data_IF_622533410537
#
_entry.id   IF_622533410537
#
_cell.length_a   1.000
_cell.length_b   1.000
_cell.length_c   1.000
_cell.angle_alpha   90.00
_cell.angle_beta   90.00
_cell.angle_gamma   90.00
#
_symmetry.space_group_name_H-M   'P 1'
#
loop_
_entity.id
_entity.type
_entity.pdbx_description
1 polymer ?
#
# COMPACT_ATOMS: atom_id res chain seq x y z
N UNK A 1 27.25 42.61 43.85
CA UNK A 1 27.72 41.57 44.35
C UNK A 1 28.13 40.46 43.72
N UNK A 2 29.27 39.77 43.05
CA UNK A 2 29.33 39.23 42.61
C UNK A 2 29.27 37.27 42.20
N UNK A 3 29.46 36.44 41.43
CA UNK A 3 29.18 35.17 41.78
C UNK A 3 30.45 34.20 42.52
N UNK A 4 30.49 33.28 42.97
CA UNK A 4 31.16 32.40 43.68
C UNK A 4 32.17 32.12 42.76
N UNK A 5 33.73 31.22 42.70
CA UNK A 5 34.46 30.75 41.84
C UNK A 5 34.25 29.24 41.90
N UNK A 6 34.75 28.86 40.53
CA UNK A 6 35.29 27.75 40.09
C UNK A 6 36.27 27.36 40.67
N UNK A 7 36.04 25.80 40.83
CA UNK A 7 37.54 25.33 41.62
C UNK A 7 38.49 24.46 40.41
N UNK A 8 39.63 24.22 40.29
CA UNK A 8 40.40 23.87 39.44
C UNK A 8 40.69 22.36 39.27
N UNK A 9 41.21 22.12 37.64
CA UNK A 9 41.59 20.58 37.32
C UNK A 9 43.07 20.47 37.99
N UNK A 10 43.21 19.49 38.78
CA UNK A 10 44.44 18.69 38.74
C UNK A 10 44.61 17.43 38.48
N UNK A 11 45.14 16.58 37.56
CA UNK A 11 45.70 15.13 37.60
C UNK A 11 47.07 15.37 37.25
N UNK A 12 47.93 14.36 38.16
CA UNK A 12 48.63 13.45 37.56
C UNK A 12 48.53 12.14 38.31
N UNK A 13 48.98 11.06 38.09
CA UNK A 13 49.83 10.01 38.36
C UNK A 13 49.43 9.05 39.03
N UNK A 14 49.49 7.40 38.61
CA UNK A 14 50.22 6.42 39.07
C UNK A 14 51.05 5.58 39.20
N UNK A 15 51.30 4.41 39.21
CA UNK A 15 50.58 3.26 39.19
C UNK A 15 50.13 2.45 40.86
N UNK A 16 49.48 1.23 40.11
CA UNK A 16 49.45 0.41 41.18
C UNK A 16 49.06 -0.81 39.87
N UNK A 17 49.70 -2.41 39.89
CA UNK A 17 49.50 -3.28 39.35
C UNK A 17 48.33 -3.95 40.21
N UNK A 18 47.37 -5.05 38.88
CA UNK A 18 47.02 -6.27 38.81
C UNK A 18 46.54 -6.86 37.70
N UNK A 19 47.08 -7.88 37.85
CA UNK A 19 47.57 -8.85 36.54
C UNK A 19 46.62 -9.61 36.50
N UNK A 20 45.86 -10.27 35.24
CA UNK A 20 45.37 -11.73 34.74
C UNK A 20 44.65 -11.55 33.13
N UNK A 21 45.46 -11.72 32.60
CA UNK A 21 44.64 -12.46 31.22
C UNK A 21 45.99 -12.93 29.84
N UNK A 22 46.14 -14.04 29.23
CA UNK A 22 46.67 -14.43 28.20
C UNK A 22 46.83 -13.87 27.09
N UNK A 23 47.86 -13.35 26.19
CA UNK A 23 47.96 -12.33 25.03
C UNK A 23 47.76 -13.60 24.00
N UNK A 24 46.44 -12.08 23.27
CA UNK A 24 46.18 -12.51 21.79
C UNK A 24 47.23 -12.79 20.82
N UNK A 25 47.59 -13.03 19.86
CA UNK A 25 48.38 -13.25 19.04
C UNK A 25 48.09 -11.70 18.37
N UNK A 26 49.31 -10.84 17.76
CA UNK A 26 49.00 -9.67 17.26
C UNK A 26 48.75 -10.14 15.66
N UNK A 27 47.41 -9.71 15.24
CA UNK A 27 47.22 -9.54 13.67
C UNK A 27 48.37 -8.26 13.45
N UNK A 28 49.28 -8.83 12.41
CA UNK A 28 49.79 -7.93 11.96
C UNK A 28 48.90 -6.81 10.79
N UNK A 29 49.06 -5.51 11.00
CA UNK A 29 47.85 -4.72 10.21
C UNK A 29 48.14 -4.27 9.32
N UNK A 30 47.74 -5.00 8.27
CA UNK A 30 48.29 -4.52 6.51
C UNK A 30 48.40 -3.32 6.53
N UNK A 31 49.07 -2.13 5.84
CA UNK A 31 49.19 -1.03 5.57
C UNK A 31 47.83 -0.89 4.37
N UNK A 32 47.51 0.46 4.25
CA UNK A 32 46.37 0.53 2.90
C UNK A 32 46.99 0.42 1.84
N UNK A 33 48.48 0.18 1.40
CA UNK A 33 48.95 0.44 0.24
C UNK A 33 48.62 -1.46 -0.22
N UNK A 34 49.20 -2.32 0.73
CA UNK A 34 49.01 -3.64 0.77
C UNK A 34 47.74 -4.14 0.83
N UNK A 35 46.44 -3.45 1.41
CA UNK A 35 45.45 -4.27 1.07
C UNK A 35 44.91 -3.53 -0.20
N UNK A 36 45.03 -2.68 -1.38
CA UNK A 36 44.82 -2.24 -2.15
C UNK A 36 45.30 -2.97 -3.03
N UNK A 37 46.61 -3.63 -3.27
CA UNK A 37 47.23 -4.82 -4.08
C UNK A 37 46.59 -5.99 -4.09
N UNK A 38 46.02 -6.13 -2.83
CA UNK A 38 45.28 -7.71 -2.70
C UNK A 38 44.09 -7.50 -3.24
N UNK A 39 43.17 -6.18 -3.30
CA UNK A 39 41.82 -5.93 -3.48
C UNK A 39 41.82 -6.51 -5.12
N UNK A 40 43.07 -5.96 -5.82
CA UNK A 40 43.92 -5.35 -7.51
C UNK A 40 43.66 -7.37 -8.02
N UNK A 41 44.55 -7.54 -6.94
CA UNK A 41 44.86 -9.26 -7.70
C UNK A 41 43.38 -9.56 -7.62
N UNK A 42 42.76 -9.62 -6.24
CA UNK A 42 41.35 -10.18 -6.14
C UNK A 42 40.15 -10.16 -7.40
N UNK A 43 40.04 -8.77 -7.86
CA UNK A 43 39.40 -8.78 -8.63
C UNK A 43 39.81 -9.09 -10.07
N UNK A 44 41.37 -9.31 -10.34
CA UNK A 44 42.29 -9.44 -11.31
C UNK A 44 41.67 -10.99 -11.93
N UNK A 45 41.64 -11.77 -10.85
CA UNK A 45 41.71 -13.41 -10.36
C UNK A 45 39.99 -13.36 -10.96
N UNK A 46 39.01 -12.56 -10.29
CA UNK A 46 37.64 -12.76 -10.15
C UNK A 46 37.08 -12.64 -11.82
N UNK A 47 37.72 -11.88 -12.72
CA UNK A 47 37.70 -11.13 -13.94
C UNK A 47 38.51 -12.69 -15.05
N UNK A 48 39.38 -13.19 -14.54
CA UNK A 48 40.14 -14.58 -15.34
C UNK A 48 39.62 -15.72 -14.46
N UNK A 49 38.17 -15.70 -13.79
CA UNK A 49 37.49 -17.08 -13.93
C UNK A 49 37.79 -18.49 -13.71
N UNK A 50 39.22 -17.76 -12.53
CA UNK A 50 39.43 -19.01 -11.75
C UNK A 50 39.32 -19.07 -10.34
N UNK A 51 38.29 -19.79 -9.58
CA UNK A 51 38.05 -20.25 -8.07
C UNK A 51 39.22 -21.58 -7.82
N UNK A 52 39.76 -21.20 -6.30
CA UNK A 52 40.96 -21.77 -6.08
C UNK A 52 40.18 -23.34 -4.74
N UNK A 53 39.87 -24.23 -5.02
CA UNK A 53 39.81 -25.33 -4.38
C UNK A 53 38.47 -26.27 -3.92
N UNK A 54 37.97 -27.25 -3.45
CA UNK A 54 38.17 -28.42 -3.77
C UNK A 54 37.07 -29.53 -3.18
N UNK A 55 37.07 -30.84 -3.36
CA UNK A 55 37.27 -31.92 -4.55
C UNK A 55 35.81 -32.99 -4.78
N UNK A 56 36.39 -33.68 -5.69
CA UNK A 56 35.66 -34.91 -6.07
C UNK A 56 34.08 -34.74 -7.15
N UNK A 57 34.09 -35.93 -8.34
CA UNK A 57 34.25 -37.18 -8.56
C UNK A 57 33.53 -37.54 -9.70
N UNK A 58 33.83 -37.85 -11.29
CA UNK A 58 33.21 -39.05 -11.57
C UNK A 58 32.09 -38.43 -12.65
N UNK A 59 31.60 -38.43 -14.25
CA UNK A 59 32.25 -39.31 -14.53
C UNK A 59 31.99 -38.93 -16.26
N UNK A 60 32.46 -39.01 -17.05
CA UNK A 60 32.32 -39.76 -18.43
C UNK A 60 30.82 -39.22 -19.49
N UNK A 61 31.60 -38.18 -20.76
CA UNK A 61 31.46 -38.60 -21.83
C UNK A 61 30.17 -39.36 -22.36
N UNK A 62 29.78 -39.08 -23.62
CA UNK A 62 30.45 -38.08 -25.11
C UNK A 62 29.56 -37.04 -25.80
N UNK A 63 30.44 -36.39 -26.63
CA UNK A 63 29.32 -35.97 -27.48
C UNK A 63 29.32 -36.41 -28.97
N UNK A 64 28.62 -36.71 -30.13
CA UNK A 64 28.88 -36.67 -31.08
C UNK A 64 28.00 -35.60 -32.17
N UNK A 65 28.13 -34.61 -33.49
CA UNK A 65 28.07 -33.67 -33.82
C UNK A 65 26.96 -33.23 -34.64
N UNK A 66 26.63 -31.83 -34.87
CA UNK A 66 25.35 -31.40 -35.89
C UNK A 66 26.49 -31.25 -37.32
N UNK A 67 25.74 -31.82 -37.89
CA UNK A 67 26.01 -31.45 -39.65
C UNK A 67 24.63 -30.36 -40.16
N UNK A 68 24.61 -29.70 -40.75
CA UNK A 68 23.51 -28.74 -41.64
C UNK A 68 22.68 -29.67 -42.48
N UNK A 69 21.51 -29.67 -42.56
CA UNK A 69 20.99 -28.91 -44.52
C UNK A 69 19.98 -28.69 -44.44
N UNK A 70 19.66 -27.76 -45.17
CA UNK A 70 17.99 -26.79 -45.73
C UNK A 70 17.43 -28.13 -46.65
N UNK A 71 16.05 -28.07 -46.47
CA UNK A 71 15.08 -27.82 -47.99
C UNK A 71 14.00 -28.07 -47.89
N UNK A 72 13.11 -27.58 -47.69
CA UNK A 72 11.55 -27.80 -48.15
C UNK A 72 11.02 -28.51 -49.17
N UNK A 73 9.90 -28.89 -49.64
CA UNK A 73 8.35 -28.62 -49.07
C UNK A 73 7.93 -29.99 -49.85
N UNK A 74 6.34 -30.26 -49.20
CA UNK A 74 5.20 -31.01 -49.85
C UNK A 74 4.19 -31.53 -48.96
N UNK A 75 2.99 -30.74 -49.65
CA UNK A 75 1.39 -30.85 -49.39
C UNK A 75 1.25 -31.65 -50.61
N UNK A 76 0.54 -32.64 -50.83
CA UNK A 76 -0.73 -32.63 -49.87
C UNK A 76 -1.57 -34.10 -50.08
N UNK A 77 -2.71 -34.01 -48.96
CA UNK A 77 -4.47 -34.46 -49.69
C UNK A 77 -4.86 -35.19 -48.92
N UNK A 78 -6.39 -35.24 -48.16
CA UNK A 78 -7.26 -36.57 -48.58
C UNK A 78 -7.72 -36.65 -46.80
N UNK A 79 -8.66 -35.73 -46.60
CA UNK A 79 -9.78 -36.65 -45.71
C UNK A 79 -11.37 -37.47 -45.88
N UNK A 80 -11.47 -38.06 -45.91
CA UNK A 80 -12.24 -38.56 -44.51
C UNK A 80 -12.56 -39.95 -44.07
N UNK A 81 -12.57 -40.29 -43.04
CA UNK A 81 -13.84 -40.75 -42.40
C UNK A 81 -13.31 -41.26 -40.85
N UNK A 82 -14.68 -41.61 -39.94
CA UNK A 82 -14.62 -41.50 -38.70
C UNK A 82 -14.52 -42.96 -37.96
N UNK A 83 -13.70 -43.01 -36.64
CA UNK A 83 -14.04 -44.29 -36.13
C UNK A 83 -14.13 -43.89 -34.31
N UNK A 84 -15.16 -43.86 -33.82
CA UNK A 84 -15.32 -43.85 -31.95
C UNK A 84 -14.17 -45.19 -31.59
N UNK A 85 -13.66 -44.03 -30.91
CA UNK A 85 -12.82 -45.10 -29.73
C UNK A 85 -12.12 -44.93 -27.95
N UNK A 86 -12.39 -44.21 -26.78
CA UNK A 86 -12.37 -43.42 -26.27
C UNK A 86 -11.19 -43.83 -25.91
N UNK A 87 -10.59 -42.39 -25.41
CA UNK A 87 -9.44 -42.32 -24.49
C UNK A 87 -9.22 -41.20 -23.81
N UNK A 88 -9.52 -41.28 -22.51
CA UNK A 88 -9.12 -40.28 -21.50
C UNK A 88 -8.56 -38.98 -21.43
N UNK A 89 -9.72 -37.87 -20.92
CA UNK A 89 -8.95 -36.52 -20.79
C UNK A 89 -7.77 -36.23 -19.92
N UNK A 90 -6.95 -36.75 -20.56
CA UNK A 90 -5.52 -35.79 -20.20
C UNK A 90 -5.77 -34.26 -20.15
N UNK A 91 -6.01 -33.51 -19.14
CA UNK A 91 -5.55 -32.29 -18.94
C UNK A 91 -5.03 -31.47 -20.22
N UNK A 92 -5.73 -30.65 -20.92
CA UNK A 92 -5.30 -30.14 -21.84
C UNK A 92 -4.68 -28.53 -21.03
N UNK A 93 -3.51 -28.53 -21.01
CA UNK A 93 -2.13 -27.56 -20.82
C UNK A 93 -3.07 -26.79 -21.29
N UNK A 94 -3.53 -25.58 -21.09
CA UNK A 94 -3.61 -24.74 -21.95
C UNK A 94 -2.83 -23.74 -22.70
N UNK A 95 -2.59 -23.90 -23.77
CA UNK A 95 -1.41 -23.24 -24.74
C UNK A 95 -1.46 -21.69 -24.12
N UNK A 96 -0.70 -21.05 -24.14
CA UNK A 96 -0.34 -20.00 -23.79
C UNK A 96 -0.84 -18.36 -24.68
N UNK A 97 -2.10 -18.27 -24.05
CA UNK A 97 -3.11 -17.42 -24.07
C UNK A 97 -1.55 -16.29 -24.28
N UNK A 98 -1.30 -15.49 -25.70
CA UNK A 98 -0.94 -14.07 -25.86
C UNK A 98 -1.59 -13.39 -24.79
N UNK A 99 -0.91 -13.18 -24.07
CA UNK A 99 -0.76 -12.17 -22.83
C UNK A 99 -0.75 -10.62 -24.33
N UNK A 100 -1.75 -10.72 -24.28
CA UNK A 100 -1.64 -8.95 -25.64
C UNK A 100 -2.82 -7.94 -24.73
N UNK A 101 -1.55 -7.68 -23.88
CA UNK A 101 -1.68 -6.54 -23.37
C UNK A 101 -0.30 -5.31 -22.67
N UNK A 102 -0.24 -4.48 -22.18
CA UNK A 102 1.00 -3.96 -21.71
C UNK A 102 1.06 -4.87 -20.72
N UNK A 103 2.82 -5.66 -21.03
CA UNK A 103 3.45 -6.32 -19.89
C UNK A 103 3.59 -6.28 -18.28
N UNK A 104 3.38 -4.95 -18.58
CA UNK A 104 3.96 -4.43 -17.38
C UNK A 104 2.22 -4.41 -16.47
N UNK A 105 1.43 -4.71 -16.83
CA UNK A 105 -0.05 -4.65 -15.82
C UNK A 105 -0.52 -6.21 -16.37
N UNK A 106 0.12 -6.83 -16.95
CA UNK A 106 -0.03 -8.89 -16.93
C UNK A 106 -0.24 -9.40 -15.60
N UNK A 107 0.58 -8.63 -14.34
CA UNK A 107 0.32 -9.41 -13.27
C UNK A 107 -0.87 -9.30 -12.31
N UNK A 108 -1.85 -8.04 -13.37
CA UNK A 108 -2.81 -7.59 -12.46
C UNK A 108 -4.20 -8.66 -12.72
N UNK A 109 -4.09 -9.36 -11.72
CA UNK A 109 -5.30 -10.47 -12.23
C UNK A 109 -6.75 -9.44 -12.65
N UNK A 110 -7.40 -10.32 -13.54
CA UNK A 110 -8.63 -9.86 -14.06
C UNK A 110 -9.51 -9.96 -12.79
N UNK A 111 -9.92 -8.40 -12.68
CA UNK A 111 -11.42 -8.34 -11.62
C UNK A 111 -12.28 -10.08 -11.77
N UNK A 112 -12.27 -10.93 -10.85
CA UNK A 112 -12.96 -11.69 -11.02
C UNK A 112 -14.66 -11.25 -10.88
N UNK A 113 -15.51 -11.24 -11.21
CA UNK A 113 -17.18 -11.40 -10.59
C UNK A 113 -17.50 -12.74 -9.51
N UNK A 114 -17.33 -12.24 -8.64
CA UNK A 114 -18.00 -12.83 -7.67
C UNK A 114 -18.92 -13.77 -8.07
N UNK A 115 -18.63 -15.32 -8.37
CA UNK A 115 -18.65 -16.70 -8.59
C UNK A 115 -19.05 -17.15 -7.21
N UNK A 116 -20.27 -17.94 -7.49
CA UNK A 116 -20.51 -18.65 -6.28
C UNK A 116 -19.51 -19.87 -5.69
N UNK A 117 -19.26 -19.06 -4.26
CA UNK A 117 -18.27 -19.14 -3.49
C UNK A 117 -18.66 -20.96 -2.73
N UNK A 118 -17.20 -21.56 -3.04
CA UNK A 118 -16.87 -22.55 -1.58
C UNK A 118 -16.68 -22.11 -0.52
N UNK A 119 -17.67 -22.25 0.26
CA UNK A 119 -17.55 -21.96 1.85
C UNK A 119 -18.19 -21.81 2.68
N UNK A 120 -18.34 -21.62 3.93
CA UNK A 120 -19.16 -21.52 5.31
C UNK A 120 -19.17 -19.64 5.17
N UNK A 121 -19.43 -18.72 4.81
CA UNK A 121 -19.18 -17.26 4.47
C UNK A 121 -20.29 -16.27 5.30
N UNK A 122 -19.86 -15.98 6.27
CA UNK A 122 -20.73 -15.10 7.05
C UNK A 122 -21.64 -14.24 6.22
N UNK A 123 -22.96 -13.98 6.10
CA UNK A 123 -23.84 -13.12 5.70
C UNK A 123 -23.78 -11.50 5.52
N UNK A 124 -22.83 -11.04 7.09
CA UNK A 124 -22.57 -9.51 7.52
C UNK A 124 -20.95 -9.59 6.29
N UNK A 125 -20.26 -11.05 5.70
CA UNK A 125 -19.37 -10.93 4.87
C UNK A 125 -19.50 -10.71 3.39
N UNK A 126 -20.60 -11.34 3.32
CA UNK A 126 -21.20 -11.34 1.58
C UNK A 126 -21.54 -9.81 1.02
N UNK A 127 -22.44 -9.52 2.23
CA UNK A 127 -23.24 -8.36 2.19
C UNK A 127 -22.09 -6.84 1.68
N UNK A 128 -21.00 -7.01 2.91
CA UNK A 128 -19.63 -6.18 2.72
C UNK A 128 -19.17 -6.08 1.67
N UNK A 129 -18.67 -7.63 1.26
CA UNK A 129 -17.75 -8.11 -0.12
C UNK A 129 -19.14 -6.96 -1.20
N UNK A 130 -20.07 -7.40 -1.23
CA UNK A 130 -20.70 -6.85 -2.63
C UNK A 130 -20.76 -5.29 -2.53
N UNK A 131 -20.82 -4.62 -1.36
CA UNK A 131 -20.43 -3.18 -1.18
C UNK A 131 -18.99 -2.92 -1.72
N UNK A 132 -17.98 -3.64 -1.65
CA UNK A 132 -16.71 -3.21 -2.05
C UNK A 132 -16.71 -3.24 -3.48
N UNK A 133 -17.02 -4.83 -4.27
CA UNK A 133 -17.29 -4.88 -5.50
C UNK A 133 -17.91 -3.82 -6.37
N UNK A 134 -18.95 -3.07 -5.74
CA UNK A 134 -19.88 -1.87 -6.14
C UNK A 134 -18.88 -1.04 -6.01
N UNK A 135 -18.02 -0.53 -5.31
CA UNK A 135 -17.66 0.45 -5.15
C UNK A 135 -18.21 1.84 -4.19
N UNK A 136 -19.69 1.14 -3.54
CA UNK A 136 -20.06 1.53 -2.34
C UNK A 136 -19.67 2.30 -1.39
N UNK A 137 -18.36 1.38 -0.84
CA UNK A 137 -17.29 1.73 0.16
C UNK A 137 -15.89 1.87 -0.45
N UNK A 138 -15.50 3.46 -0.42
CA UNK A 138 -14.03 3.44 -1.57
C UNK A 138 -13.37 3.82 -0.80
N UNK A 139 -13.24 4.38 0.64
CA UNK A 139 -12.29 5.59 1.38
C UNK A 139 -11.76 4.14 2.39
N UNK A 140 -10.14 4.46 2.46
CA UNK A 140 -9.38 3.64 2.96
C UNK A 140 -9.86 3.51 4.68
N UNK A 141 -10.30 4.42 5.54
CA UNK A 141 -10.99 4.59 6.97
C UNK A 141 -12.08 3.85 6.70
N UNK A 142 -13.11 4.04 6.06
CA UNK A 142 -14.61 3.49 5.46
C UNK A 142 -14.22 1.98 5.85
N UNK A 143 -13.74 1.60 4.40
CA UNK A 143 -13.24 0.08 4.34
C UNK A 143 -12.48 -0.85 5.24
N UNK A 144 -11.91 -0.16 5.91
CA UNK A 144 -11.67 -0.78 7.34
C UNK A 144 -12.26 -0.99 8.45
N UNK A 145 -13.05 0.53 8.96
CA UNK A 145 -14.42 0.17 10.01
C UNK A 145 -15.26 -0.76 9.61
N UNK A 146 -15.53 -0.58 8.00
CA UNK A 146 -16.60 -1.55 7.74
C UNK A 146 -16.27 -3.09 8.03
N UNK A 147 -14.67 -3.08 7.22
CA UNK A 147 -14.26 -4.75 8.05
C UNK A 147 -14.26 -5.04 9.03
N UNK A 148 -14.36 -4.46 10.21
CA UNK A 148 -13.80 -4.56 11.55
C UNK A 148 -15.23 -4.62 12.06
N UNK A 149 -16.09 -3.95 11.60
CA UNK A 149 -17.60 -4.41 12.45
C UNK A 149 -18.05 -5.35 11.97
N UNK A 150 -17.92 -5.53 10.41
CA UNK A 150 -18.11 -6.79 9.83
C UNK A 150 -17.54 -8.32 11.02
N UNK A 151 -16.70 -8.46 11.28
CA UNK A 151 -15.51 -9.44 12.05
C UNK A 151 -16.14 -9.21 13.52
N UNK A 152 -16.51 -8.19 13.66
CA UNK A 152 -17.05 -7.98 15.89
C UNK A 152 -18.56 -8.96 15.13
N UNK A 153 -19.43 -8.59 14.44
CA UNK A 153 -20.61 -9.82 13.98
C UNK A 153 -19.94 -11.25 13.50
N UNK A 154 -19.29 -11.44 12.86
CA UNK A 154 -18.90 -12.69 12.80
C UNK A 154 -17.94 -13.40 14.05
N UNK A 155 -17.35 -12.83 14.80
CA UNK A 155 -16.82 -13.17 15.84
C UNK A 155 -17.54 -13.90 17.23
N UNK A 156 -18.99 -12.62 17.38
CA UNK A 156 -19.64 -12.91 17.84
C UNK A 156 -21.03 -13.71 17.64
N UNK A 157 -20.91 -14.40 16.22
CA UNK A 157 -22.12 -15.16 15.86
C UNK A 157 -21.22 -17.00 15.73
N UNK A 158 -19.95 -16.50 15.75
CA UNK A 158 -18.79 -18.12 15.76
C UNK A 158 -19.11 -18.34 17.29
N UNK A 159 -19.12 -20.00 16.94
CA UNK A 159 -19.20 -21.02 17.95
C UNK A 159 -18.24 -21.50 17.74
N UNK A 160 -17.42 -22.49 18.71
CA UNK A 160 -16.07 -23.13 18.96
C UNK A 160 -16.19 -24.37 18.99
N UNK A 161 -16.01 -25.09 17.71
CA UNK A 161 -16.06 -26.48 17.60
C UNK A 161 -15.46 -27.60 18.72
N UNK A 162 -16.08 -28.82 19.19
CA UNK A 162 -15.85 -29.31 20.30
C UNK A 162 -14.29 -29.71 19.87
N UNK A 163 -13.71 -29.45 21.20
CA UNK A 163 -11.84 -30.38 21.34
C UNK A 163 -11.06 -28.74 20.63
N UNK A 164 -11.49 -27.92 20.41
CA UNK A 164 -10.63 -26.84 20.16
C UNK A 164 -10.90 -25.70 20.97
N UNK A 165 -9.93 -24.69 21.39
CA UNK A 165 -9.88 -23.33 21.42
C UNK A 165 -10.13 -22.56 20.71
N UNK A 166 -10.85 -21.37 21.23
CA UNK A 166 -10.94 -20.64 20.33
C UNK A 166 -10.01 -19.95 19.57
N UNK A 167 -8.91 -19.35 20.52
CA UNK A 167 -7.85 -18.69 20.02
C UNK A 167 -7.20 -19.42 19.13
N UNK A 168 -7.10 -20.94 18.85
CA UNK A 168 -7.29 -22.07 17.97
C UNK A 168 -7.88 -21.77 16.79
N UNK A 169 -8.90 -22.24 16.72
CA UNK A 169 -10.04 -22.43 15.41
C UNK A 169 -10.54 -21.05 15.05
N UNK A 170 -10.45 -19.83 15.76
CA UNK A 170 -10.98 -18.45 14.96
C UNK A 170 -10.81 -18.31 14.12
N UNK A 171 -9.45 -18.39 13.80
CA UNK A 171 -8.31 -17.57 12.56
C UNK A 171 -8.74 -18.79 11.53
N UNK A 172 -8.92 -19.99 11.79
CA UNK A 172 -8.98 -20.67 10.82
C UNK A 172 -10.51 -20.59 9.99
N UNK A 173 -11.33 -20.09 10.89
CA UNK A 173 -12.43 -19.75 10.18
C UNK A 173 -12.88 -18.14 9.77
N UNK A 174 -11.96 -17.07 10.61
CA UNK A 174 -11.57 -15.77 9.93
C UNK A 174 -11.11 -16.08 8.29
N UNK A 175 -10.27 -17.04 7.91
CA UNK A 175 -9.52 -16.79 6.83
C UNK A 175 -10.22 -16.78 5.52
N UNK A 176 -11.71 -17.91 5.38
CA UNK A 176 -12.47 -18.07 4.61
C UNK A 176 -13.07 -16.79 4.19
N UNK A 177 -13.35 -15.82 4.82
CA UNK A 177 -13.89 -14.61 5.21
C UNK A 177 -12.96 -13.61 4.74
N UNK A 178 -11.80 -13.06 5.26
CA UNK A 178 -10.88 -12.87 4.59
C UNK A 178 -10.20 -12.91 2.87
N UNK A 179 -10.65 -14.01 2.62
CA UNK A 179 -10.17 -14.70 0.84
C UNK A 179 -11.27 -13.74 0.73
N UNK A 180 -12.31 -14.11 0.93
CA UNK A 180 -13.78 -13.57 0.30
C UNK A 180 -13.65 -12.20 -0.31
N UNK A 181 -13.64 -11.13 0.80
CA UNK A 181 -13.17 -9.90 0.49
C UNK A 181 -11.99 -9.57 -0.09
N UNK A 182 -11.32 -10.03 -0.24
CA UNK A 182 -9.79 -10.13 -1.21
C UNK A 182 -10.30 -10.39 -2.78
N UNK A 183 -11.01 -11.32 -2.70
CA UNK A 183 -11.53 -12.18 -3.98
C UNK A 183 -12.81 -11.24 -4.61
N UNK A 184 -13.42 -10.02 -4.24
CA UNK A 184 -14.22 -9.16 -4.24
C UNK A 184 -13.78 -7.90 -4.64
N UNK A 185 -12.77 -7.30 -3.87
CA UNK A 185 -12.09 -6.08 -3.95
C UNK A 185 -10.68 -6.45 -3.36
N UNK A 186 -9.66 -6.20 -4.00
CA UNK A 186 -8.09 -6.38 -3.23
C UNK A 186 -7.96 -5.21 -1.97
N UNK A 187 -7.28 -5.88 -1.03
CA UNK A 187 -7.32 -5.20 0.02
C UNK A 187 -6.68 -4.19 0.15
N UNK A 188 -6.93 -3.29 0.90
CA UNK A 188 -6.14 -2.02 1.17
C UNK A 188 -5.03 -2.32 2.39
N UNK A 189 -3.98 -1.47 2.45
CA UNK A 189 -2.72 -1.49 3.41
C UNK A 189 -3.66 -1.42 4.76
N UNK A 190 -4.65 -0.69 4.80
CA UNK A 190 -5.42 -0.34 5.82
C UNK A 190 -6.16 -1.59 6.72
N UNK A 191 -6.72 -2.44 6.04
CA UNK A 191 -6.98 -3.53 6.22
C UNK A 191 -6.42 -4.60 6.68
N UNK A 192 -5.31 -4.94 6.12
CA UNK A 192 -4.32 -5.79 6.33
C UNK A 192 -3.68 -5.51 7.58
N UNK A 193 -3.20 -4.74 7.65
CA UNK A 193 -3.10 -3.56 9.70
C UNK A 193 -3.81 -3.79 10.25
N UNK A 194 -4.82 -3.86 10.29
CA UNK A 194 -6.45 -4.22 11.17
C UNK A 194 -5.93 -5.86 11.45
N UNK A 195 -6.03 -6.48 10.52
CA UNK A 195 -6.27 -7.91 10.53
C UNK A 195 -4.92 -8.48 10.98
N UNK A 196 -3.91 -8.01 10.73
CA UNK A 196 -2.67 -8.24 11.88
C UNK A 196 -2.61 -8.21 12.94
N UNK A 197 -3.21 -6.64 13.36
CA UNK A 197 -3.17 -6.50 15.06
C UNK A 197 -4.29 -7.39 15.31
N UNK A 198 -5.80 -7.55 14.81
CA UNK A 198 -6.52 -8.81 15.40
C UNK A 198 -6.23 -9.82 15.32
N UNK A 199 -5.48 -10.23 14.17
CA UNK A 199 -4.65 -11.89 14.73
C UNK A 199 -3.52 -11.85 15.60
N UNK A 200 -3.20 -10.66 16.53
CA UNK A 200 -2.29 -10.91 17.25
C UNK A 200 -3.19 -10.50 18.69
N UNK A 201 -4.38 -9.79 18.61
CA UNK A 201 -5.22 -9.96 19.23
C UNK A 201 -5.82 -11.59 20.42
N UNK A 202 -6.11 -12.05 19.02
CA UNK A 202 -6.90 -13.45 18.95
C UNK A 202 -5.71 -14.58 19.72
N UNK A 203 -4.45 -14.49 19.23
CA UNK A 203 -3.30 -15.22 19.89
C UNK A 203 -3.04 -14.63 21.56
N UNK A 204 -3.06 -13.54 21.58
CA UNK A 204 -3.40 -13.41 23.22
C UNK A 204 -4.31 -13.87 24.13
N UNK A 205 -5.58 -14.36 23.66
CA UNK A 205 -6.55 -14.48 24.18
C UNK A 205 -6.00 -15.24 25.46
N UNK A 206 -6.82 -15.44 26.50
CA UNK A 206 -6.21 -16.62 27.53
C UNK A 206 -7.44 -17.82 27.27
N UNK A 207 -6.80 -19.21 27.58
CA UNK A 207 -7.48 -20.14 27.35
C UNK A 207 -8.51 -20.53 28.54
N UNK A 208 -8.50 -20.13 29.46
CA UNK A 208 -8.91 -19.83 30.89
C UNK A 208 -10.11 -19.19 30.83
N UNK A 209 -10.12 -18.40 29.98
CA UNK A 209 -11.57 -17.23 29.70
C UNK A 209 -12.80 -18.04 29.27
N UNK A 210 -13.76 -17.90 29.81
CA UNK A 210 -14.87 -18.46 29.16
C UNK A 210 -15.21 -17.75 27.90
N UNK A 211 -15.90 -18.52 26.71
CA UNK A 211 -15.91 -18.00 25.46
C UNK A 211 -16.36 -16.70 25.22
N UNK A 212 -17.75 -16.38 25.37
CA UNK A 212 -18.44 -15.46 25.54
C UNK A 212 -17.83 -14.02 25.90
N UNK A 213 -16.73 -14.53 26.81
CA UNK A 213 -16.14 -12.80 27.73
C UNK A 213 -14.87 -12.71 26.72
N UNK A 214 -14.20 -14.02 25.99
CA UNK A 214 -12.95 -13.70 25.32
C UNK A 214 -13.86 -13.31 23.61
N UNK A 215 -15.09 -13.23 23.40
CA UNK A 215 -15.52 -12.90 22.27
C UNK A 215 -15.49 -11.28 22.73
N UNK A 216 -16.45 -11.19 23.97
CA UNK A 216 -16.19 -9.62 24.52
C UNK A 216 -15.17 -8.61 24.25
N UNK A 217 -14.11 -9.27 24.75
CA UNK A 217 -12.76 -8.65 24.75
C UNK A 217 -12.09 -8.56 23.50
N UNK A 218 -12.48 -9.37 22.59
CA UNK A 218 -11.88 -9.22 20.95
C UNK A 218 -12.82 -7.87 20.97
N UNK A 219 -14.39 -8.22 20.61
CA UNK A 219 -14.84 -6.95 19.89
C UNK A 219 -14.55 -5.51 20.79
N UNK A 220 -14.28 -5.42 21.83
CA UNK A 220 -13.66 -4.83 22.81
C UNK A 220 -12.44 -3.87 22.11
N UNK A 221 -11.24 -4.72 21.50
CA UNK A 221 -10.12 -4.81 21.29
C UNK A 221 -10.13 -3.76 19.77
N UNK A 222 -11.26 -4.41 18.78
CA UNK A 222 -12.10 -4.02 17.62
C UNK A 222 -12.17 -2.55 17.87
N UNK A 223 -13.17 -2.36 19.07
CA UNK A 223 -13.85 -0.97 19.33
C UNK A 223 -12.52 0.28 19.61
N UNK A 224 -11.72 -0.28 20.70
CA UNK A 224 -10.54 0.19 21.09
C UNK A 224 -9.38 0.97 19.77
N UNK A 225 -9.28 -0.08 18.79
CA UNK A 225 -8.89 0.09 17.70
C UNK A 225 -9.13 1.05 16.94
N UNK A 226 -10.47 1.49 16.13
CA UNK A 226 -11.53 2.03 15.65
C UNK A 226 -11.34 3.79 16.20
N UNK A 227 -11.77 3.72 17.61
CA UNK A 227 -11.56 4.93 18.53
C UNK A 227 -10.13 5.18 18.95
N UNK A 228 -9.13 4.39 19.24
CA UNK A 228 -8.06 5.34 19.18
C UNK A 228 -7.03 5.24 17.98
N UNK A 229 -6.90 4.57 17.03
CA UNK A 229 -6.05 4.72 15.68
C UNK A 229 -6.95 5.21 14.43
N UNK A 230 -8.02 5.28 14.34
CA UNK A 230 -8.98 5.96 13.40
C UNK A 230 -9.33 7.84 13.47
N UNK A 231 -10.16 7.61 14.83
CA UNK A 231 -11.01 8.46 15.05
C UNK A 231 -10.73 9.69 16.28
N UNK A 232 -9.80 9.06 17.15
CA UNK A 232 -8.77 10.06 17.69
C UNK A 232 -7.73 10.45 17.31
N UNK A 233 -6.76 9.61 16.68
CA UNK A 233 -5.71 10.03 15.13
C UNK A 233 -6.55 11.33 14.01
N UNK A 234 -7.91 10.96 13.48
CA UNK A 234 -8.31 11.64 12.75
C UNK A 234 -8.23 13.18 13.47
N UNK A 235 -8.96 13.59 14.61
CA UNK A 235 -9.19 14.38 15.72
C UNK A 235 -8.00 15.28 16.38
N UNK A 236 -6.95 14.69 16.22
CA UNK A 236 -5.35 15.19 16.29
C UNK A 236 -4.58 15.82 14.97
N UNK A 237 -4.65 15.32 13.61
CA UNK A 237 -4.39 15.33 12.66
C UNK A 237 -5.50 16.42 12.26
N UNK A 238 -6.86 16.52 12.22
CA UNK A 238 -7.49 17.74 12.22
C UNK A 238 -6.63 19.12 12.89
N UNK A 239 -6.71 19.29 14.34
CA UNK A 239 -6.20 20.23 15.44
C UNK A 239 -4.40 20.59 14.69
N UNK A 240 -3.56 19.77 14.46
CA UNK A 240 -2.69 19.98 13.72
C UNK A 240 -2.34 20.64 12.25
N UNK A 241 -3.60 20.17 11.39
CA UNK A 241 -3.53 20.73 10.18
C UNK A 241 -3.85 21.98 10.14
N UNK A 242 -5.21 22.03 11.08
CA UNK A 242 -5.85 23.57 10.54
C UNK A 242 -4.97 24.64 10.83
N UNK A 243 -3.64 24.12 12.06
CA UNK A 243 -3.02 25.24 12.59
C UNK A 243 -1.80 25.58 11.84
N UNK A 244 -1.74 25.04 10.28
CA UNK A 244 -1.09 25.24 9.36
C UNK A 244 -1.52 26.19 7.95
N UNK A 245 -2.83 25.95 7.99
CA UNK A 245 -3.75 27.28 7.15
C UNK A 245 -4.10 28.59 7.87
N UNK A 246 -3.65 29.76 6.74
CA UNK A 246 -3.73 31.13 7.30
C UNK A 246 -4.63 32.05 6.87
N UNK A 247 -5.20 32.65 7.51
CA UNK A 247 -5.80 33.63 6.82
C UNK A 247 -5.45 34.25 5.31
N UNK A 248 -6.19 34.17 4.09
CA UNK A 248 -6.18 34.22 2.62
C UNK A 248 -5.87 33.38 1.94
N UNK A 249 -5.15 31.88 2.15
CA UNK A 249 -4.86 30.85 1.76
C UNK A 249 -5.30 30.39 0.71
N UNK A 250 -5.00 30.04 -0.10
CA UNK A 250 -6.33 29.27 -1.50
C UNK A 250 -5.51 28.02 -1.30
N UNK A 251 -6.08 26.97 -0.89
CA UNK A 251 -5.77 25.47 -0.82
C UNK A 251 -5.99 24.12 -1.99
N UNK A 252 -5.30 23.94 -2.24
CA UNK A 252 -5.70 22.77 -2.82
C UNK A 252 -5.72 21.42 -2.72
N UNK A 253 -6.64 20.99 -2.51
CA UNK A 253 -6.58 19.46 -2.48
C UNK A 253 -7.27 18.78 -3.84
N UNK A 254 -6.97 17.22 -3.65
CA UNK A 254 -7.02 16.35 -4.87
C UNK A 254 -8.17 15.15 -4.61
N UNK A 255 -9.47 15.08 -5.12
CA UNK A 255 -10.07 14.13 -5.35
C UNK A 255 -10.88 14.08 -4.12
N UNK A 256 -11.36 13.00 -3.36
CA UNK A 256 -11.87 13.23 -1.94
C UNK A 256 -11.11 12.26 -0.58
N UNK A 257 -10.86 13.19 0.47
CA UNK A 257 -9.92 12.16 2.19
C UNK A 257 -11.36 12.37 2.79
N UNK A 258 -11.18 11.63 3.49
CA UNK A 258 -12.49 12.24 4.94
C UNK A 258 -11.54 12.93 5.98
N UNK A 259 -10.39 12.63 6.00
CA UNK A 259 -9.28 13.36 6.64
C UNK A 259 -9.25 15.13 6.75
N UNK A 260 -8.75 14.93 5.51
CA UNK A 260 -9.04 16.52 3.98
C UNK A 260 -10.34 17.26 4.74
N UNK A 261 -11.53 16.49 4.11
CA UNK A 261 -12.68 16.63 4.79
C UNK A 261 -12.79 18.06 5.81
N UNK A 262 -12.70 16.93 6.99
CA UNK A 262 -12.67 17.22 8.32
C UNK A 262 -12.06 18.18 8.54
N UNK A 263 -10.26 18.65 8.51
CA UNK A 263 -9.65 19.66 8.29
C UNK A 263 -9.78 20.98 7.98
N UNK A 264 -10.43 21.14 6.61
CA UNK A 264 -10.95 21.78 5.81
C UNK A 264 -11.94 22.79 6.77
N UNK A 265 -13.01 21.69 7.13
CA UNK A 265 -14.20 22.41 8.08
C UNK A 265 -14.16 22.44 9.88
N UNK A 266 -13.28 22.10 10.08
CA UNK A 266 -12.99 22.35 11.34
C UNK A 266 -12.29 23.84 11.25
N UNK A 267 -11.17 24.09 10.01
CA UNK A 267 -10.23 25.39 9.78
C UNK A 267 -11.21 26.61 9.85
N UNK A 268 -12.22 26.26 8.74
CA UNK A 268 -13.21 27.38 8.60
C UNK A 268 -14.49 27.38 9.73
N UNK A 269 -14.97 26.26 10.95
CA UNK A 269 -15.39 26.23 12.00
C UNK A 269 -14.76 26.80 13.00
N UNK A 270 -13.64 27.39 12.83
CA UNK A 270 -12.32 28.06 13.88
C UNK A 270 -12.21 29.70 13.52
N UNK A 271 -13.35 29.79 12.22
CA UNK A 271 -13.33 31.37 11.57
C UNK A 271 -12.11 31.38 10.83
N UNK A 272 -11.27 30.97 10.34
CA UNK A 272 -10.24 31.17 9.20
C UNK A 272 -11.23 31.32 7.97
N UNK A 273 -10.32 32.42 7.16
CA UNK A 273 -10.56 32.80 6.21
C UNK A 273 -9.92 32.23 5.02
N UNK A 274 -10.36 31.75 4.45
CA UNK A 274 -9.33 30.55 3.10
C UNK A 274 -10.22 30.38 2.09
N UNK A 275 -9.76 30.33 1.15
CA UNK A 275 -10.71 29.85 -0.45
C UNK A 275 -10.27 27.88 -0.83
N UNK A 276 -10.66 26.97 -1.83
CA UNK A 276 -10.17 25.78 -1.65
C UNK A 276 -10.63 25.39 -2.86
N UNK A 277 -9.36 25.35 -3.62
CA UNK A 277 -9.39 24.24 -5.36
C UNK A 277 -9.87 22.61 -5.10
N UNK A 278 -10.78 22.08 -5.46
CA UNK A 278 -10.91 20.91 -5.31
C UNK A 278 -10.44 20.83 -7.27
N UNK A 279 -9.22 19.95 -7.03
CA UNK A 279 -8.72 18.85 -8.46
C UNK A 279 -9.69 17.89 -8.41
N UNK A 280 -10.04 17.33 -9.67
CA UNK A 280 -10.86 16.00 -9.59
C UNK A 280 -10.35 15.18 -11.28
N UNK A 281 -10.63 13.92 -10.99
CA UNK A 281 -9.97 13.08 -11.86
C UNK A 281 -11.26 11.87 -12.62
N UNK A 282 -11.34 11.46 -13.92
CA UNK A 282 -12.18 10.61 -13.87
C UNK A 282 -11.64 9.62 -13.86
N UNK A 283 -12.30 8.16 -13.57
CA UNK A 283 -13.35 8.39 -13.80
C UNK A 283 -14.68 8.06 -12.56
N UNK A 284 -14.39 8.59 -11.44
CA UNK A 284 -15.21 7.73 -10.13
C UNK A 284 -15.59 9.79 -9.64
N UNK A 285 -14.84 10.90 -10.31
CA UNK A 285 -15.12 12.05 -10.07
C UNK A 285 -15.78 12.55 -8.04
N UNK A 286 -14.77 11.82 -7.66
CA UNK A 286 -15.29 11.90 -6.22
C UNK A 286 -15.01 13.32 -5.46
N UNK A 287 -14.33 14.30 -6.26
CA UNK A 287 -13.87 15.40 -5.78
C UNK A 287 -15.24 16.37 -5.49
N UNK A 288 -16.53 16.05 -6.59
CA UNK A 288 -17.69 16.42 -6.16
C UNK A 288 -18.09 16.44 -5.35
N UNK A 289 -18.03 15.61 -4.71
CA UNK A 289 -18.65 14.95 -3.49
C UNK A 289 -18.16 15.82 -2.03
N UNK A 290 -16.58 15.73 -2.04
CA UNK A 290 -16.13 16.89 -1.35
C UNK A 290 -17.26 18.06 -1.45
N UNK A 291 -16.69 18.96 -2.92
CA UNK A 291 -17.00 19.75 -2.97
C UNK A 291 -18.79 20.46 -2.46
N UNK A 292 -19.61 19.55 -2.46
CA UNK A 292 -20.73 19.45 -2.04
C UNK A 292 -20.69 19.70 -1.00
N UNK A 293 -20.05 19.01 -0.13
CA UNK A 293 -20.03 19.21 1.81
C UNK A 293 -19.05 20.27 1.66
N UNK A 294 -18.20 20.67 1.45
CA UNK A 294 -17.16 22.22 1.63
C UNK A 294 -18.10 23.64 1.15
N UNK A 295 -18.99 23.61 -0.18
CA UNK A 295 -19.76 24.70 -0.75
C UNK A 295 -21.40 24.54 0.09
N UNK A 296 -21.59 23.36 0.82
CA UNK A 296 -22.90 23.84 1.72
C UNK A 296 -22.39 24.18 2.84
N UNK A 297 -21.14 24.03 3.84
CA UNK A 297 -20.23 24.68 4.78
C UNK A 297 -20.24 26.03 4.41
N UNK A 298 -20.55 26.70 2.99
CA UNK A 298 -19.72 27.78 2.96
C UNK A 298 -18.53 28.32 2.64
N UNK A 299 -17.68 27.54 2.66
CA UNK A 299 -16.39 27.38 2.18
C UNK A 299 -16.38 28.30 0.60
N UNK A 300 -15.69 28.87 0.22
CA UNK A 300 -15.31 30.06 -0.96
C UNK A 300 -14.34 28.30 -1.87
N UNK A 301 -15.12 27.94 -2.84
CA UNK A 301 -14.62 26.88 -3.55
C UNK A 301 -14.33 26.31 -4.96
N UNK A 302 -13.18 26.64 -5.70
CA UNK A 302 -13.17 26.39 -6.87
C UNK A 302 -13.21 24.51 -7.46
N UNK A 303 -13.93 24.61 -8.72
CA UNK A 303 -13.73 23.11 -8.97
C UNK A 303 -12.74 22.95 -10.51
N UNK A 304 -12.10 21.51 -10.62
CA UNK A 304 -11.30 21.59 -12.18
C UNK A 304 -11.22 20.29 -11.82
N UNK A 305 -10.37 19.79 -13.33
CA UNK A 305 -10.11 18.65 -13.66
C UNK A 305 -8.43 18.50 -13.58
N UNK A 306 -8.08 17.86 -13.44
CA UNK A 306 -6.49 17.48 -12.92
C UNK A 306 -5.78 17.99 -14.51
N UNK A 307 -5.78 17.95 -15.51
CA UNK A 307 -5.30 19.34 -16.52
C UNK A 307 -5.27 20.02 -16.70
N UNK A 308 -5.92 20.98 -15.66
CA UNK A 308 -5.73 22.54 -15.44
C UNK A 308 -5.14 23.09 -14.22
N UNK A 309 -4.79 21.83 -13.23
CA UNK A 309 -3.98 21.94 -11.86
C UNK A 309 -3.00 22.97 -12.37
N UNK A 310 -2.40 22.78 -13.76
CA UNK A 310 -1.08 23.69 -14.30
C UNK A 310 -1.40 24.73 -14.48
N UNK A 311 -2.47 24.89 -14.65
CA UNK A 311 -2.69 26.73 -15.25
C UNK A 311 -3.37 27.58 -13.85
N UNK A 312 -3.51 26.32 -12.76
CA UNK A 312 -4.51 27.26 -11.06
C UNK A 312 -3.02 27.39 -10.20
N UNK A 313 -1.92 26.41 -10.28
CA UNK A 313 -1.09 26.38 -9.57
C UNK A 313 -0.43 27.26 -9.25
N UNK A 314 -0.14 28.24 -9.90
CA UNK A 314 0.36 30.27 -9.22
C UNK A 314 -0.40 30.87 -8.33
N UNK A 315 -1.63 29.94 -8.20
CA UNK A 315 -2.49 30.99 -7.44
C UNK A 315 -2.83 29.98 -6.22
N UNK A 316 -2.12 28.88 -5.76
CA UNK A 316 -2.28 28.20 -4.70
C UNK A 316 -1.22 28.41 -3.71
N UNK A 317 -1.57 28.41 -2.25
CA UNK A 317 -0.47 28.38 -1.33
C UNK A 317 -0.21 27.56 -0.98
N UNK A 318 -0.92 26.68 -0.33
CA UNK A 318 -0.77 25.24 -0.12
C UNK A 318 -1.45 23.69 -0.60
N UNK A 319 -0.83 22.62 -0.72
CA UNK A 319 -1.44 21.76 -1.41
C UNK A 319 -1.60 20.60 -0.11
N UNK A 320 -3.01 20.41 0.18
CA UNK A 320 -3.46 19.41 1.17
C UNK A 320 -3.93 18.16 0.99
N UNK A 321 -3.39 16.79 0.95
CA UNK A 321 -4.07 15.81 0.91
C UNK A 321 -4.17 14.66 1.44
N UNK A 322 -4.83 13.66 1.33
CA UNK A 322 -4.99 12.56 2.22
C UNK A 322 -4.27 11.34 1.44
N UNK A 323 -3.25 10.10 1.88
CA UNK A 323 -3.59 8.90 1.78
C UNK A 323 -3.67 7.80 2.20
N UNK A 324 -3.62 6.88 1.01
CA UNK A 324 -4.09 5.56 1.06
C UNK A 324 -3.29 5.24 2.16
N UNK A 325 -1.77 4.97 1.92
CA UNK A 325 -0.96 4.77 3.08
C UNK A 325 0.48 5.30 2.77
N UNK A 326 1.34 5.07 3.50
CA UNK A 326 3.25 5.36 3.27
C UNK A 326 3.45 4.25 3.40
N UNK A 327 4.56 4.38 2.79
CA UNK A 327 5.55 3.17 2.28
C UNK A 327 6.76 3.44 3.69
N UNK A 328 7.93 2.50 3.41
CA UNK A 328 8.73 2.77 4.57
C UNK A 328 9.52 3.32 3.85
N UNK A 329 9.73 4.19 2.94
CA UNK A 329 10.84 4.81 2.06
C UNK A 329 10.50 6.14 1.83
N UNK A 330 9.38 6.67 2.81
CA UNK A 330 8.66 7.74 2.78
C UNK A 330 7.42 7.88 1.31
N UNK A 331 7.15 6.87 0.53
CA UNK A 331 6.61 7.39 -0.51
C UNK A 331 4.85 6.85 -0.08
N UNK A 332 4.40 8.11 -0.50
CA UNK A 332 2.74 8.15 -0.18
C UNK A 332 2.32 7.27 -1.53
N UNK A 333 1.25 7.17 -1.23
CA UNK A 333 0.49 5.99 -2.25
C UNK A 333 -0.73 6.20 -1.64
N UNK A 334 -1.29 6.91 -2.65
CA UNK A 334 -2.97 7.91 -2.88
C UNK A 334 -3.35 7.77 -4.84
N UNK A 335 -4.35 7.98 -4.46
CA UNK A 335 -5.20 8.00 -5.72
C UNK A 335 -4.37 8.71 -7.26
N UNK A 336 -4.66 7.97 -7.85
CA UNK A 336 -4.16 8.29 -9.61
C UNK A 336 -3.93 10.06 -9.76
N UNK A 337 -2.90 10.31 -9.81
CA UNK A 337 -2.89 11.86 -10.12
C UNK A 337 -2.33 12.86 -9.04
N UNK A 338 -2.28 12.41 -7.85
CA UNK A 338 -1.56 12.41 -6.57
C UNK A 338 -0.22 13.17 -6.94
N UNK A 339 0.78 11.75 -7.64
CA UNK A 339 2.04 12.28 -7.94
C UNK A 339 2.44 13.39 -8.98
N UNK A 340 1.05 13.94 -9.72
CA UNK A 340 0.83 15.00 -10.61
C UNK A 340 0.92 16.00 -9.86
N UNK A 341 0.50 16.29 -9.03
CA UNK A 341 -0.40 17.74 -7.91
C UNK A 341 0.83 17.87 -7.71
N UNK A 342 1.48 16.51 -7.22
CA UNK A 342 2.65 16.67 -5.92
C UNK A 342 3.83 17.81 -6.71
N UNK A 343 4.34 16.99 -8.24
CA UNK A 343 4.78 17.28 -8.92
C UNK A 343 5.02 19.20 -9.25
N UNK A 344 3.44 18.96 -9.67
CA UNK A 344 3.29 20.63 -9.90
C UNK A 344 4.13 21.65 -9.10
N UNK A 345 3.45 21.12 -7.58
CA UNK A 345 3.33 21.37 -6.49
C UNK A 345 5.10 21.85 -6.33
N UNK A 346 5.68 21.08 -6.34
CA UNK A 346 7.11 21.21 -6.10
C UNK A 346 7.89 22.05 -6.95
N UNK A 347 7.23 21.66 -8.50
CA UNK A 347 8.15 22.70 -9.18
C UNK A 347 7.64 24.53 -8.58
N UNK A 348 6.81 25.00 -8.51
CA UNK A 348 5.77 26.08 -8.03
C UNK A 348 6.88 26.24 -6.49
N UNK A 349 7.34 25.42 -5.68
CA UNK A 349 7.95 25.61 -4.45
C UNK A 349 6.49 25.84 -3.92
N UNK A 350 5.24 25.30 -3.54
CA UNK A 350 4.67 25.16 -2.51
C UNK A 350 4.67 24.02 -2.19
N UNK A 351 4.38 23.96 -0.71
CA UNK A 351 4.47 22.97 0.23
C UNK A 351 3.59 22.53 -0.03
N UNK A 352 3.78 20.62 0.37
CA UNK A 352 2.79 19.76 -0.69
C UNK A 352 2.43 19.12 0.94
N UNK A 353 1.90 18.96 1.62
CA UNK A 353 1.15 18.22 2.95
C UNK A 353 0.33 17.18 2.60
N UNK A 354 0.62 16.26 3.26
CA UNK A 354 0.12 14.95 3.29
C UNK A 354 -0.54 14.57 4.52
N UNK A 355 -1.70 14.36 5.17
CA UNK A 355 -2.36 13.93 6.02
C UNK A 355 -3.04 12.26 6.27
N UNK A 356 -2.35 11.87 7.23
CA UNK A 356 -2.17 10.16 7.12
C UNK A 356 -2.32 10.02 8.34
N UNK A 357 -2.84 9.42 8.83
CA UNK A 357 -3.11 8.42 10.21
C UNK A 357 -1.83 7.18 10.30
N UNK A 358 -1.46 7.09 11.26
CA UNK A 358 0.21 6.28 11.28
C UNK A 358 -0.50 4.93 11.19
N UNK A 359 -1.17 4.33 11.89
CA UNK A 359 -2.19 2.52 10.84
C UNK A 359 -1.89 2.06 9.47
N UNK A 360 -2.00 3.63 8.89
CA UNK A 360 -2.07 3.34 7.67
C UNK A 360 -0.36 2.94 6.89
N UNK A 361 0.71 3.20 7.66
CA UNK A 361 1.19 2.99 7.03
C UNK A 361 1.99 1.24 6.97
N UNK A 362 2.94 1.40 6.09
CA UNK A 362 3.62 -0.07 5.61
C UNK A 362 4.89 -0.33 5.65
N UNK A 363 5.05 -1.28 6.06
CA UNK A 363 6.76 -1.54 6.30
C UNK A 363 7.26 -1.98 5.00
N UNK A 364 6.58 -2.76 3.87
CA UNK A 364 7.00 -2.03 2.46
C UNK A 364 7.38 -1.38 2.05
N UNK A 365 8.26 -1.52 1.38
CA UNK A 365 8.76 -0.82 -0.06
C UNK A 365 8.44 -0.88 -1.26
N UNK A 366 7.80 0.28 -2.13
CA UNK A 366 7.40 0.11 -3.57
C UNK A 366 7.92 1.06 -4.06
N UNK A 367 8.47 0.81 -5.16
CA UNK A 367 9.53 1.80 -6.23
C UNK A 367 8.91 2.14 -7.07
N UNK A 368 7.69 1.92 -7.46
CA UNK A 368 7.05 2.68 -9.06
C UNK A 368 5.75 2.13 -8.80
N UNK A 369 4.29 2.57 -9.59
CA UNK A 369 2.68 2.80 -9.34
C UNK A 369 2.45 1.39 -10.00
N UNK A 370 3.18 0.52 -10.11
CA UNK A 370 2.48 -0.38 -11.46
C UNK A 370 2.64 -2.12 -10.69
N UNK A 371 4.06 -2.37 -9.73
CA UNK A 371 4.12 -3.46 -9.35
C UNK A 371 2.87 -3.70 -8.26
N UNK A 372 2.20 -3.04 -7.47
CA UNK A 372 1.24 -3.12 -6.59
C UNK A 372 0.12 -2.10 -6.42
N UNK A 373 -1.03 -2.02 -7.48
CA UNK A 373 -1.92 -1.34 -7.42
C UNK A 373 -3.46 -2.19 -7.85
N UNK A 374 -4.52 -1.23 -7.54
CA UNK A 374 -5.50 -1.82 -7.81
C UNK A 374 -6.52 -1.55 -9.29
N UNK A 375 -6.91 -2.45 -9.86
CA UNK A 375 -7.50 -1.92 -10.99
C UNK A 375 -8.90 -1.34 -10.71
N UNK A 376 -9.64 -0.19 -11.39
CA UNK A 376 -10.98 0.19 -10.99
C UNK A 376 -11.92 -0.17 -11.89
N UNK A 377 -12.69 0.24 -11.98
CA UNK A 377 -14.14 -0.53 -12.69
C UNK A 377 -14.11 0.40 -14.15
N UNK A 378 -14.35 -1.21 -14.94
CA UNK A 378 -13.80 -0.53 -16.56
C UNK A 378 -15.34 -0.54 -17.09
N UNK A 379 -16.81 -0.41 -16.45
CA UNK A 379 -18.07 -0.36 -17.10
C UNK A 379 -17.61 1.27 -17.26
N UNK A 380 -19.80 1.19 -17.15
CA UNK A 380 -20.26 2.57 -17.17
C UNK A 380 -19.64 3.79 -17.09
N UNK A 381 -18.67 3.34 -15.92
CA UNK A 381 -17.91 4.72 -14.89
C UNK A 381 -16.71 5.45 -15.90
N UNK A 382 -16.56 4.61 -17.18
CA UNK A 382 -15.75 5.40 -18.63
C UNK A 382 -16.77 5.95 -19.29
N UNK A 383 -18.12 5.75 -19.47
CA UNK A 383 -18.99 6.90 -20.34
C UNK A 383 -18.45 8.25 -19.90
N UNK A 384 -18.76 8.99 -21.34
CA UNK A 384 -18.55 10.30 -21.21
C UNK A 384 -19.33 10.91 -20.40
N UNK A 385 -20.38 10.69 -19.83
CA UNK A 385 -21.42 11.69 -19.33
C UNK A 385 -22.74 11.16 -18.77
N UNK A 386 -23.36 11.30 -17.70
CA UNK A 386 -24.92 11.21 -17.93
C UNK A 386 -25.87 12.16 -18.22
N UNK A 387 -25.55 12.05 -20.17
CA UNK A 387 -26.80 12.35 -20.45
C UNK A 387 -28.20 11.17 -21.01
N UNK A 388 -28.77 11.28 -20.74
CA UNK A 388 -29.58 10.58 -21.10
C UNK A 388 -30.38 9.96 -22.68
N UNK A 389 -29.64 10.73 -23.40
CA UNK A 389 -29.49 10.14 -24.87
C UNK A 389 -28.06 9.64 -25.08
N UNK A 390 -27.78 8.40 -25.46
CA UNK A 390 -26.44 8.21 -25.87
C UNK A 390 -26.17 8.35 -27.29
N UNK A 391 -25.64 9.87 -28.10
CA UNK A 391 -25.52 10.24 -28.88
C UNK A 391 -23.68 9.52 -29.04
N UNK A 392 -23.99 8.39 -29.27
CA UNK A 392 -22.50 7.50 -30.59
C UNK A 392 -22.04 7.70 -29.04
N UNK A 393 -22.03 7.22 -27.59
CA UNK A 393 -20.90 7.09 -26.98
C UNK A 393 -20.08 6.05 -28.11
N UNK A 394 -19.01 6.10 -27.81
CA UNK A 394 -18.15 4.96 -27.93
C UNK A 394 -18.20 4.21 -26.64
N UNK A 395 -18.83 3.02 -26.38
CA UNK A 395 -18.85 2.63 -25.68
C UNK A 395 -17.23 1.42 -25.75
N UNK A 396 -16.18 2.27 -25.42
CA UNK A 396 -15.04 1.49 -25.08
C UNK A 396 -15.01 0.28 -24.38
N UNK A 397 -15.25 -1.10 -25.12
CA UNK A 397 -15.00 -2.21 -24.38
C UNK A 397 -13.83 -2.99 -24.93
N UNK A 398 -13.10 -3.99 -23.91
CA UNK A 398 -11.98 -4.51 -24.31
C UNK A 398 -12.30 -5.25 -25.69
N UNK A 399 -11.39 -5.06 -26.50
CA UNK A 399 -11.51 -5.73 -27.86
C UNK A 399 -10.30 -6.36 -28.05
N UNK A 400 -10.08 -7.07 -29.31
CA UNK A 400 -8.85 -7.72 -29.83
C UNK A 400 -7.39 -6.94 -29.82
N UNK A 401 -7.58 -5.79 -30.16
CA UNK A 401 -6.47 -4.78 -30.25
C UNK A 401 -6.71 -3.53 -29.24
N UNK A 402 -7.97 -3.60 -28.47
CA UNK A 402 -7.78 -2.76 -27.29
C UNK A 402 -8.07 -3.12 -25.92
N UNK A 403 -6.96 -2.55 -25.16
CA UNK A 403 -6.87 -3.02 -23.48
C UNK A 403 -7.03 -1.38 -22.79
N UNK A 404 -7.80 -1.61 -22.10
CA UNK A 404 -8.20 -0.35 -21.00
C UNK A 404 -8.26 -0.65 -19.87
N UNK A 405 -6.87 0.47 -19.17
CA UNK A 405 -6.94 0.43 -18.17
C UNK A 405 -7.39 1.47 -17.15
N UNK A 406 -7.28 1.42 -15.47
CA UNK A 406 -7.67 2.30 -14.98
C UNK A 406 -7.32 1.47 -13.57
N UNK A 407 -5.86 2.33 -13.27
CA UNK A 407 -5.07 2.19 -12.24
C UNK A 407 -5.64 2.81 -11.41
N UNK A 408 -6.06 3.06 -9.73
CA UNK A 408 -6.98 3.88 -9.09
C UNK A 408 -5.69 4.46 -8.41
N UNK A 409 -5.02 4.17 -7.76
CA UNK A 409 -3.55 5.09 -7.31
C UNK A 409 -2.12 5.23 -8.10
N UNK A 410 -1.88 6.37 -7.28
CA UNK A 410 -0.30 6.36 -7.78
C UNK A 410 0.33 6.49 -6.58
N UNK A 411 1.89 6.13 -7.13
CA UNK A 411 3.16 6.38 -5.54
C UNK A 411 3.40 7.76 -6.15
N UNK A 412 3.72 8.63 -5.12
CA UNK A 412 4.54 10.22 -4.85
C UNK A 412 5.84 9.58 -4.18
N UNK A 413 6.37 10.49 -5.06
CA UNK A 413 8.11 10.50 -4.51
C UNK A 413 7.96 10.95 -2.92
N UNK A 414 8.91 10.81 -2.22
CA UNK A 414 9.41 11.74 -0.89
C UNK A 414 9.84 12.74 -1.39
N UNK A 415 10.87 13.46 -2.42
CA UNK A 415 11.34 14.25 -2.36
C UNK A 415 10.06 14.96 -2.83
N UNK A 416 8.85 14.92 -3.43
CA UNK A 416 7.84 16.20 -3.73
C UNK A 416 6.92 16.25 -2.58
N UNK A 417 7.17 15.49 -1.26
CA UNK A 417 6.58 16.06 -0.21
C UNK A 417 7.07 16.71 0.75
N UNK A 418 6.44 17.78 1.29
CA UNK A 418 6.74 18.70 2.23
C UNK A 418 6.99 18.21 3.99
N UNK A 419 5.81 17.69 3.69
CA UNK A 419 5.50 17.50 5.45
C UNK A 419 4.18 15.97 5.21
N UNK A 420 4.37 15.20 6.41
CA UNK A 420 3.11 14.32 6.92
C UNK A 420 2.76 14.59 8.10
N UNK A 421 1.60 15.00 8.38
CA UNK A 421 0.40 15.22 9.28
C UNK A 421 0.22 14.11 9.51
N UNK A 422 0.44 13.68 11.17
CA UNK A 422 0.10 12.15 12.23
C UNK A 422 -0.17 12.70 13.41
N UNK A 423 -1.09 11.52 14.02
CA UNK A 423 -1.18 11.68 15.50
C UNK A 423 -0.22 12.11 16.07
N UNK A 424 0.85 11.89 15.93
CA UNK A 424 2.34 11.85 16.64
C UNK A 424 3.27 13.05 16.16
N UNK A 425 2.85 14.18 15.34
CA UNK A 425 2.95 15.03 15.07
C UNK A 425 3.39 15.14 13.54
N UNK A 426 3.68 16.34 13.42
CA UNK A 426 4.00 17.35 11.76
C UNK A 426 5.59 16.14 11.79
N UNK A 427 5.66 15.06 11.05
CA UNK A 427 6.77 14.62 10.38
C UNK A 427 7.61 14.84 8.93
N UNK A 428 9.03 14.29 8.74
CA UNK A 428 9.15 14.38 7.11
C UNK A 428 8.86 13.31 6.73
N UNK A 429 8.27 13.39 5.72
CA UNK A 429 8.07 11.75 5.15
C UNK A 429 9.08 10.55 5.07
N UNK A 430 10.35 11.13 5.32
CA UNK A 430 11.41 9.78 5.82
C UNK A 430 11.32 9.26 6.58
N UNK A 431 10.58 9.72 8.18
CA UNK A 431 10.67 9.27 9.20
C UNK A 431 9.62 8.26 9.80
N UNK A 432 9.11 8.15 7.96
CA UNK A 432 7.85 7.62 8.31
C UNK A 432 8.16 5.43 8.83
N UNK A 433 9.14 5.02 8.57
CA UNK A 433 9.81 3.98 9.26
C UNK A 433 10.32 3.66 10.32
N UNK A 434 10.76 4.94 11.43
CA UNK A 434 10.89 4.61 12.99
C UNK A 434 9.69 4.63 13.35
N UNK A 435 8.90 4.99 13.26
CA UNK A 435 7.13 5.40 13.83
C UNK A 435 6.58 4.27 14.21
N UNK A 436 6.42 3.39 13.36
CA UNK A 436 6.02 1.84 13.77
C UNK A 436 6.70 1.19 14.75
N UNK A 437 8.27 1.27 14.43
CA UNK A 437 9.41 0.72 15.74
C UNK A 437 8.98 1.41 16.88
N UNK A 438 9.22 3.15 17.10
CA UNK A 438 8.83 3.21 18.30
C UNK A 438 7.58 3.36 18.67
N UNK A 439 6.16 2.73 18.45
CA UNK A 439 4.82 2.75 18.73
C UNK A 439 4.75 0.99 19.19
N UNK A 440 6.16 0.58 19.11
CA UNK A 440 6.24 -1.38 19.22
C UNK A 440 5.05 -1.72 18.58
N UNK A 441 4.94 -1.18 17.31
CA UNK A 441 3.94 -1.70 16.34
C UNK A 441 4.64 -2.95 15.39
N UNK A 442 4.19 -4.78 15.86
CA UNK A 442 5.09 -5.36 15.49
C UNK A 442 5.36 -5.12 13.73
N UNK A 443 6.68 -6.04 13.36
CA UNK A 443 7.68 -5.88 12.04
C UNK A 443 6.62 -6.03 10.75
#
# INVERSE_FOLDING_TARGET
MAPPPSLPVQNPSGPHHDSSRPPLKAQKEMTKAERRELQERQRAAKAAGKTPGQPSASAQAPKKPNKNAEASPKIPSAAPKPKDAGRSMAAHEPAPSHQRGLRIFSHFGAQKRLSTIKGDIHPAILRLALQFSEFKITGANARCIATLNAFKTVIQDYVTPPNTTLSRHLMTHLSPQISHLVAARPMSVTMGNAIRQLKFDISKSSIDLPEQDAKNELCKSIDDYIRDRITAADGIIEESCCKKIKDGDVVLTYSRSSVVEKVLLAAHAEGRRFSVVVADSRPLLEGKRLLSVLSRAGIQCSYLLLPSVGSIITEVSTVIVGAHSIHGNGAVYSRAGTALVAMMAKQHSIPFIVCCETYKFSAGVQLDSFTKNELGPLGDTLTPYPLAKPREALLLANEAHLEILNPLYDLTPPTSITAVVTEVGIIPATSVSAIPLALYRLP
#
